data_IF_571292349686
#
_entry.id   IF_571292349686
#
_cell.length_a   1.000
_cell.length_b   1.000
_cell.length_c   1.000
_cell.angle_alpha   90.00
_cell.angle_beta   90.00
_cell.angle_gamma   90.00
#
_symmetry.space_group_name_H-M   'P 1'
#
loop_
_entity.id
_entity.type
_entity.pdbx_description
1 polymer ?
#
# COMPACT_ATOMS: atom_id res chain seq x y z
N UNK A 1 10.46 -20.78 -8.66
CA UNK A 1 9.45 -21.64 -8.29
C UNK A 1 9.13 -21.59 -6.96
N UNK A 2 7.53 -21.20 -6.56
CA UNK A 2 6.93 -20.82 -5.50
C UNK A 2 7.52 -22.33 -4.29
N UNK A 3 8.16 -21.26 -2.88
CA UNK A 3 8.87 -21.86 -2.20
C UNK A 3 7.34 -22.86 -1.04
N UNK A 4 8.10 -23.52 -0.13
CA UNK A 4 7.33 -24.39 0.73
C UNK A 4 7.55 -23.44 2.21
N UNK A 5 7.00 -23.38 2.49
CA UNK A 5 7.21 -23.01 3.97
C UNK A 5 6.06 -23.80 5.28
N UNK A 6 6.87 -24.30 6.17
CA UNK A 6 6.57 -25.52 6.91
C UNK A 6 5.32 -24.46 8.18
N UNK A 7 4.34 -25.09 8.41
CA UNK A 7 3.51 -24.53 9.27
C UNK A 7 3.39 -24.91 10.48
N UNK A 8 3.70 -26.43 11.03
CA UNK A 8 4.12 -26.85 11.90
C UNK A 8 2.78 -28.35 11.75
N UNK A 9 2.36 -28.94 12.63
CA UNK A 9 1.13 -30.21 12.96
C UNK A 9 0.07 -29.29 13.62
N UNK A 10 -1.04 -30.02 13.49
CA UNK A 10 -2.34 -30.54 14.14
C UNK A 10 -2.27 -30.57 15.66
N UNK A 11 -2.14 -29.94 17.00
CA UNK A 11 -1.60 -30.66 17.98
C UNK A 11 -2.80 -31.28 18.78
N UNK A 12 -2.03 -32.46 19.00
CA UNK A 12 -2.97 -33.24 20.32
C UNK A 12 -4.01 -32.57 21.02
N UNK A 13 -5.03 -32.75 21.00
CA UNK A 13 -5.91 -32.06 22.06
C UNK A 13 -6.00 -32.04 23.54
N UNK A 14 -4.88 -33.02 24.13
CA UNK A 14 -4.79 -32.87 25.64
C UNK A 14 -3.33 -32.46 25.62
N UNK A 15 -2.88 -31.65 25.00
CA UNK A 15 -1.80 -30.65 24.93
C UNK A 15 -1.79 -29.23 24.50
N UNK A 16 -3.43 -29.26 24.10
CA UNK A 16 -3.66 -28.09 23.58
C UNK A 16 -3.97 -27.44 24.67
N UNK A 17 -3.33 -25.46 24.83
CA UNK A 17 -3.24 -24.87 25.34
C UNK A 17 -4.39 -23.83 25.22
N UNK A 18 -5.16 -24.13 24.06
CA UNK A 18 -6.55 -23.66 23.85
C UNK A 18 -7.02 -24.74 23.92
N UNK A 19 -8.64 -23.87 24.63
CA UNK A 19 -9.91 -24.62 24.59
C UNK A 19 -10.41 -25.07 23.97
N UNK A 20 -10.97 -26.30 23.44
CA UNK A 20 -10.91 -26.93 22.19
C UNK A 20 -11.72 -28.14 22.70
N UNK A 21 -12.25 -28.69 21.38
CA UNK A 21 -13.32 -30.31 22.02
C UNK A 21 -12.74 -31.62 21.26
N UNK A 22 -11.86 -31.00 20.42
CA UNK A 22 -11.07 -31.97 19.22
C UNK A 22 -9.77 -31.60 18.40
N UNK A 23 -9.26 -32.39 17.85
CA UNK A 23 -8.13 -31.94 16.82
C UNK A 23 -9.04 -30.94 15.74
N UNK A 24 -8.69 -29.62 15.29
CA UNK A 24 -8.80 -29.17 14.17
C UNK A 24 -7.96 -28.22 14.16
N UNK A 25 -8.27 -27.63 12.82
CA UNK A 25 -7.40 -26.26 12.40
C UNK A 25 -8.51 -25.04 12.60
N UNK A 26 -7.93 -24.23 13.58
CA UNK A 26 -8.72 -22.80 13.47
C UNK A 26 -7.98 -21.86 12.53
N UNK A 27 -8.08 -21.69 11.32
CA UNK A 27 -7.56 -20.64 10.56
C UNK A 27 -8.23 -19.49 10.56
N UNK A 28 -7.54 -18.38 11.02
CA UNK A 28 -7.85 -17.21 10.83
C UNK A 28 -6.68 -16.07 9.30
N UNK A 29 -7.37 -14.96 8.98
CA UNK A 29 -7.02 -14.16 8.10
C UNK A 29 -7.19 -13.21 8.70
N UNK A 30 -5.80 -12.24 8.73
CA UNK A 30 -6.10 -10.36 9.10
C UNK A 30 -5.14 -9.72 7.93
N UNK A 31 -6.07 -9.06 7.01
CA UNK A 31 -5.43 -8.05 6.41
C UNK A 31 -4.49 -6.77 7.22
N UNK A 32 -3.30 -6.93 6.40
CA UNK A 32 -2.66 -5.59 6.26
C UNK A 32 -2.51 -4.34 6.53
N UNK A 33 -3.63 -4.31 5.51
CA UNK A 33 -3.97 -3.23 4.68
C UNK A 33 -5.23 -2.87 4.07
N UNK A 34 -5.55 -1.42 3.83
CA UNK A 34 -6.70 -1.32 3.57
C UNK A 34 -8.02 -0.92 5.09
N UNK A 35 -9.11 -0.53 4.72
CA UNK A 35 -10.39 -0.54 6.16
C UNK A 35 -10.61 -1.43 7.38
N UNK A 36 -9.84 -2.95 6.36
CA UNK A 36 -9.76 -4.46 7.30
C UNK A 36 -8.60 -4.09 7.79
N UNK A 37 -7.44 -3.05 7.79
CA UNK A 37 -5.90 -3.36 8.47
C UNK A 37 -6.55 -4.16 10.24
N UNK A 38 -5.99 -5.10 10.49
CA UNK A 38 -6.02 -5.85 11.79
C UNK A 38 -6.94 -6.46 12.33
N UNK A 39 -8.09 -6.28 11.10
CA UNK A 39 -9.12 -6.96 11.49
C UNK A 39 -9.18 -8.20 10.89
N UNK A 40 -9.68 -9.74 12.08
CA UNK A 40 -9.58 -10.68 10.93
C UNK A 40 -11.07 -11.08 10.80
N UNK A 41 -10.77 -11.10 9.16
CA UNK A 41 -12.21 -11.25 8.60
C UNK A 41 -12.64 -12.81 8.03
N UNK A 42 -13.48 -13.36 7.72
CA UNK A 42 -13.94 -14.33 7.48
C UNK A 42 -13.09 -14.98 6.02
N UNK A 43 -12.43 -15.94 6.63
CA UNK A 43 -11.57 -16.85 5.69
C UNK A 43 -12.00 -17.27 4.42
N UNK A 44 -13.40 -17.35 4.48
CA UNK A 44 -14.36 -17.75 3.24
C UNK A 44 -14.14 -16.49 2.17
N UNK A 45 -14.05 -15.75 2.38
CA UNK A 45 -13.53 -14.25 1.55
C UNK A 45 -12.27 -14.18 0.95
N UNK A 46 -10.97 -15.36 1.67
CA UNK A 46 -9.60 -15.62 1.08
C UNK A 46 -9.83 -16.55 0.12
N UNK A 47 -10.15 -17.50 -0.01
CA UNK A 47 -10.13 -18.59 -0.79
C UNK A 47 -8.95 -18.63 -1.67
N UNK A 48 -8.37 -17.46 -2.12
CA UNK A 48 -7.01 -17.25 -3.19
C UNK A 48 -6.09 -17.38 -2.54
N UNK A 49 -5.73 -17.00 -1.13
CA UNK A 49 -4.99 -17.44 -0.11
C UNK A 49 -4.85 -18.69 0.57
N UNK A 50 -5.75 -18.79 1.21
CA UNK A 50 -5.78 -20.08 1.69
C UNK A 50 -5.44 -21.59 0.95
N UNK A 51 -6.14 -21.46 -0.64
CA UNK A 51 -5.29 -22.75 -1.43
C UNK A 51 -4.45 -22.86 -0.88
N UNK A 52 -3.35 -21.64 -0.82
CA UNK A 52 -1.82 -22.20 -0.85
C UNK A 52 -1.34 -22.79 0.71
N UNK A 53 -2.54 -23.62 1.50
CA UNK A 53 -2.19 -23.67 2.70
C UNK A 53 -2.66 -25.25 2.16
N UNK A 54 -1.03 -25.97 2.42
CA UNK A 54 -1.40 -27.68 2.20
C UNK A 54 -1.42 -28.43 3.22
N UNK A 55 -2.27 -29.36 3.35
CA UNK A 55 -2.48 -30.32 4.45
C UNK A 55 -2.36 -31.87 4.47
N UNK A 56 -1.70 -32.25 5.43
CA UNK A 56 -1.27 -33.55 5.34
C UNK A 56 0.26 -34.12 4.50
N UNK A 57 0.25 -34.96 4.26
CA UNK A 57 1.81 -35.46 3.76
C UNK A 57 1.46 -35.24 2.17
N UNK A 58 0.77 -35.75 1.94
CA UNK A 58 -0.46 -35.44 0.03
C UNK A 58 -0.10 -33.87 -0.03
N UNK A 59 0.39 -32.59 1.24
CA UNK A 59 -0.09 -31.64 -0.05
C UNK A 59 -1.28 -30.87 -0.85
N UNK A 60 -2.64 -31.45 0.12
CA UNK A 60 -3.82 -31.60 -0.53
C UNK A 60 -3.97 -29.71 -0.12
N UNK A 61 -4.04 -28.99 -0.86
CA UNK A 61 -4.91 -27.47 -0.79
C UNK A 61 -5.98 -27.84 0.66
N UNK A 62 -5.82 -26.86 1.41
CA UNK A 62 -7.09 -26.59 2.27
C UNK A 62 -8.47 -26.12 1.51
N UNK A 63 -8.36 -25.14 0.17
CA UNK A 63 -9.55 -25.14 -0.44
C UNK A 63 -8.83 -24.89 -2.06
N UNK A 64 -9.70 -25.66 -2.66
CA UNK A 64 -9.02 -25.24 -3.80
C UNK A 64 -10.73 -25.09 -5.17
N UNK A 65 -9.78 -23.76 -6.01
CA UNK A 65 -11.03 -23.55 -7.02
C UNK A 65 -11.11 -24.83 -7.89
N UNK A 66 -12.38 -24.92 -8.79
CA UNK A 66 -12.88 -25.84 -9.48
C UNK A 66 -13.63 -25.15 -10.78
N UNK A 67 -12.82 -24.97 -11.39
CA UNK A 67 -13.65 -24.24 -12.95
C UNK A 67 -13.97 -22.56 -11.95
N UNK A 68 -15.12 -22.23 -11.88
CA UNK A 68 -15.45 -20.93 -11.02
C UNK A 68 -15.92 -21.47 -9.63
N UNK A 69 -16.24 -22.11 -9.03
CA UNK A 69 -16.55 -22.82 -7.65
C UNK A 69 -15.54 -23.03 -7.06
N UNK A 70 -15.35 -22.87 -5.62
CA UNK A 70 -14.34 -23.09 -4.34
C UNK A 70 -14.47 -24.55 -3.88
N UNK A 71 -13.69 -25.66 -3.54
CA UNK A 71 -13.65 -26.44 -3.12
C UNK A 71 -13.33 -27.39 -2.19
N UNK A 72 -13.96 -27.07 -0.66
CA UNK A 72 -12.97 -27.05 0.48
C UNK A 72 -13.23 -28.30 0.35
N UNK A 73 -11.62 -29.29 0.59
CA UNK A 73 -11.12 -30.67 0.32
C UNK A 73 -11.38 -30.93 1.80
N UNK A 74 -11.32 -30.52 2.90
CA UNK A 74 -11.45 -30.75 4.32
C UNK A 74 -13.12 -30.62 5.04
N UNK A 75 -13.75 -31.11 5.75
CA UNK A 75 -14.77 -30.47 6.75
C UNK A 75 -14.88 -28.72 7.41
N UNK A 76 -15.63 -28.24 6.42
CA UNK A 76 -15.83 -26.91 7.73
C UNK A 76 -16.65 -27.19 8.69
N UNK A 77 -16.23 -27.76 10.06
CA UNK A 77 -17.02 -27.88 11.19
C UNK A 77 -17.42 -26.24 12.31
N UNK A 78 -16.82 -25.30 12.00
CA UNK A 78 -17.67 -24.23 12.32
C UNK A 78 -16.95 -22.66 11.88
N UNK A 79 -17.99 -22.04 11.47
CA UNK A 79 -18.03 -21.18 10.76
C UNK A 79 -17.46 -19.90 11.29
N UNK A 80 -17.17 -19.12 10.60
CA UNK A 80 -17.02 -17.42 11.03
C UNK A 80 -17.94 -16.67 11.49
N UNK A 81 -17.86 -16.32 12.64
CA UNK A 81 -19.20 -15.36 13.41
C UNK A 81 -19.78 -15.83 14.52
N UNK A 82 -20.78 -15.32 15.09
CA UNK A 82 -21.98 -15.72 16.32
C UNK A 82 -22.01 -17.27 16.47
N UNK A 83 -21.65 -17.79 17.60
CA UNK A 83 -21.66 -19.23 17.84
C UNK A 83 -22.27 -19.25 19.61
N UNK A 84 -22.94 -20.24 19.40
CA UNK A 84 -22.67 -20.87 21.30
C UNK A 84 -21.29 -21.39 21.32
N UNK A 85 -20.51 -20.65 22.64
CA UNK A 85 -19.37 -21.44 22.93
C UNK A 85 -19.38 -22.85 23.42
N UNK A 86 -18.57 -23.92 22.33
CA UNK A 86 -18.32 -24.95 22.18
C UNK A 86 -17.79 -25.85 23.51
N UNK A 87 -17.30 -24.95 24.67
CA UNK A 87 -16.73 -25.62 25.57
C UNK A 87 -16.21 -24.48 26.47
N UNK A 88 -16.15 -24.41 27.93
CA UNK A 88 -15.41 -23.41 28.95
C UNK A 88 -14.65 -22.95 28.21
N UNK A 89 -14.81 -21.39 28.30
CA UNK A 89 -13.60 -20.39 28.00
C UNK A 89 -13.47 -20.53 26.77
N UNK A 90 -14.27 -20.97 25.39
CA UNK A 90 -14.32 -20.70 24.06
C UNK A 90 -14.85 -19.40 24.05
N UNK A 91 -14.51 -18.68 22.98
CA UNK A 91 -15.38 -17.42 22.37
C UNK A 91 -16.87 -17.91 21.60
N UNK A 92 -17.82 -16.98 21.92
CA UNK A 92 -19.33 -17.13 21.40
C UNK A 92 -19.01 -16.26 19.92
N UNK A 93 -17.87 -15.70 19.62
CA UNK A 93 -17.58 -15.07 18.70
C UNK A 93 -16.55 -15.65 17.79
N UNK A 94 -16.53 -16.65 17.04
CA UNK A 94 -15.62 -16.95 15.70
C UNK A 94 -14.90 -16.15 14.99
N UNK A 95 -13.64 -16.55 15.41
CA UNK A 95 -12.63 -15.55 14.70
C UNK A 95 -11.88 -15.76 13.60
N UNK A 96 -12.33 -17.14 12.65
CA UNK A 96 -11.43 -18.20 12.24
C UNK A 96 -12.86 -19.34 11.40
N UNK A 97 -11.79 -19.93 11.15
CA UNK A 97 -12.91 -20.89 10.74
C UNK A 97 -12.55 -22.60 11.14
N UNK A 98 -13.33 -23.49 11.68
CA UNK A 98 -12.55 -24.86 11.97
C UNK A 98 -12.45 -25.85 11.05
N UNK A 99 -11.64 -26.59 10.70
CA UNK A 99 -11.57 -27.35 9.77
C UNK A 99 -11.00 -28.48 10.62
N UNK A 100 -11.92 -29.97 10.43
CA UNK A 100 -11.64 -31.11 10.82
C UNK A 100 -10.51 -31.87 10.34
N UNK A 101 -9.26 -32.18 11.43
CA UNK A 101 -8.08 -32.47 11.10
C UNK A 101 -7.40 -33.43 12.16
N UNK A 102 -7.09 -34.58 11.69
CA UNK A 102 -6.38 -35.34 12.70
C UNK A 102 -4.94 -34.73 13.37
N UNK A 103 -5.43 -35.14 14.73
CA UNK A 103 -3.91 -34.56 15.85
C UNK A 103 -2.64 -34.99 14.84
N UNK A 104 -1.49 -34.50 14.44
CA UNK A 104 -0.46 -34.67 13.83
C UNK A 104 -0.22 -34.40 12.61
N UNK A 105 -1.39 -34.21 12.18
CA UNK A 105 -1.08 -33.99 10.42
C UNK A 105 -0.67 -32.51 10.13
N UNK A 106 0.27 -32.99 9.16
CA UNK A 106 1.04 -31.80 9.05
C UNK A 106 0.08 -30.16 7.97
N UNK A 107 1.01 -29.42 8.82
CA UNK A 107 0.69 -27.96 7.41
C UNK A 107 1.67 -27.43 6.93
N UNK A 108 1.64 -26.51 5.59
CA UNK A 108 2.49 -26.14 4.95
C UNK A 108 2.16 -25.14 4.41
N UNK A 109 2.74 -24.04 3.93
CA UNK A 109 2.04 -22.61 3.05
C UNK A 109 3.37 -23.08 2.13
N UNK A 110 2.56 -23.12 0.63
CA UNK A 110 2.84 -22.48 -0.63
C UNK A 110 2.97 -21.26 -0.98
N UNK A 111 4.75 -20.55 -1.40
CA UNK A 111 4.48 -19.36 -1.98
C UNK A 111 5.26 -18.86 -0.92
N UNK A 112 5.43 -17.93 -0.94
CA UNK A 112 6.56 -16.61 -0.18
C UNK A 112 5.76 -15.88 1.07
N UNK A 113 6.79 -15.39 1.96
CA UNK A 113 6.55 -15.02 3.20
C UNK A 113 7.21 -15.63 4.44
N UNK A 114 7.21 -14.90 5.44
CA UNK A 114 7.48 -15.53 6.92
C UNK A 114 6.43 -16.05 7.60
N UNK A 115 6.97 -17.39 7.85
CA UNK A 115 6.37 -17.50 9.30
C UNK A 115 7.30 -17.77 10.52
N UNK A 116 6.29 -17.45 11.63
CA UNK A 116 6.92 -17.25 12.80
C UNK A 116 6.09 -17.87 13.56
N UNK A 117 6.50 -18.94 14.77
CA UNK A 117 5.64 -19.82 15.52
C UNK A 117 5.44 -18.77 16.89
N UNK A 118 4.48 -18.94 17.74
CA UNK A 118 3.96 -18.76 18.68
C UNK A 118 3.20 -19.60 19.88
N UNK A 119 2.93 -19.24 21.48
CA UNK A 119 2.39 -20.30 21.83
C UNK A 119 1.11 -20.45 21.36
N UNK A 120 0.98 -22.02 20.95
CA UNK A 120 -0.55 -22.56 20.62
C UNK A 120 -0.96 -22.57 18.99
N UNK A 121 -0.25 -21.57 18.71
CA UNK A 121 -0.56 -21.15 16.90
C UNK A 121 1.01 -20.75 16.17
N UNK A 122 0.78 -20.65 15.20
CA UNK A 122 1.91 -19.89 14.10
C UNK A 122 0.75 -18.97 13.10
N UNK A 123 2.13 -17.68 12.61
CA UNK A 123 1.79 -16.66 11.92
C UNK A 123 2.08 -16.64 10.80
N UNK A 124 1.53 -16.58 9.44
CA UNK A 124 2.40 -16.25 7.91
C UNK A 124 2.50 -15.01 7.91
N UNK A 125 3.27 -14.38 7.37
CA UNK A 125 3.14 -13.43 6.84
C UNK A 125 3.18 -13.41 5.35
N UNK A 126 2.24 -13.18 4.09
CA UNK A 126 2.34 -13.28 3.26
C UNK A 126 1.33 -12.32 2.45
N UNK A 127 1.74 -12.23 0.79
CA UNK A 127 0.61 -11.60 0.08
C UNK A 127 -0.04 -12.04 -0.71
N UNK A 128 -1.29 -11.58 -1.15
CA UNK A 128 -2.30 -12.30 -2.25
C UNK A 128 -1.44 -11.62 -3.86
N UNK A 129 -2.23 -11.81 -4.90
CA UNK A 129 -1.81 -11.97 -6.08
C UNK A 129 -1.09 -10.34 -6.55
N UNK A 130 -2.29 -9.72 -5.69
CA UNK A 130 -2.09 -8.29 -5.97
C UNK A 130 -0.79 -7.43 -5.11
N UNK A 131 -0.27 -8.43 -4.47
CA UNK A 131 0.58 -8.10 -3.54
C UNK A 131 0.54 -7.21 -2.33
N UNK A 132 -1.30 -7.50 -1.76
CA UNK A 132 -1.80 -6.98 -0.76
C UNK A 132 -1.17 -7.78 0.27
N UNK A 133 -0.57 -7.44 1.60
CA UNK A 133 -0.10 -8.04 2.38
C UNK A 133 -1.43 -8.51 3.39
N UNK A 134 -1.26 -9.76 4.25
CA UNK A 134 -2.19 -10.47 5.24
C UNK A 134 -0.91 -11.38 5.93
N UNK A 135 -1.97 -11.25 7.09
CA UNK A 135 -1.39 -12.52 8.32
C UNK A 135 -2.64 -13.93 8.31
N UNK A 136 -2.05 -15.22 7.64
CA UNK A 136 -2.42 -16.14 8.29
C UNK A 136 -2.57 -16.33 9.78
N UNK A 137 -3.16 -17.05 10.20
CA UNK A 137 -2.93 -17.64 11.71
C UNK A 137 -3.17 -19.23 11.99
N UNK A 138 -2.67 -19.92 12.43
CA UNK A 138 -2.88 -21.65 12.24
C UNK A 138 -2.87 -22.07 13.93
N UNK A 139 -4.21 -21.74 14.34
CA UNK A 139 -4.50 -22.30 15.46
C UNK A 139 -5.01 -23.72 16.33
N UNK A 140 -4.38 -23.94 17.15
CA UNK A 140 -4.69 -25.57 17.63
C UNK A 140 -3.12 -26.46 16.99
N UNK A 141 -2.12 -25.54 16.75
CA UNK A 141 -0.90 -26.17 16.00
C UNK A 141 0.25 -26.83 16.87
N UNK A 142 0.91 -27.47 17.08
CA UNK A 142 2.23 -27.60 17.37
C UNK A 142 2.95 -26.86 16.39
N UNK A 143 3.61 -25.20 15.92
CA UNK A 143 3.84 -24.83 15.30
C UNK A 143 4.94 -25.41 14.94
N UNK A 144 5.30 -24.78 13.35
CA UNK A 144 6.42 -25.11 12.72
C UNK A 144 8.06 -24.31 12.99
N UNK A 145 8.96 -24.76 12.92
CA UNK A 145 9.94 -24.02 12.84
C UNK A 145 10.10 -22.19 11.91
N UNK A 146 10.53 -21.23 12.75
CA UNK A 146 10.66 -19.81 12.33
C UNK A 146 11.20 -20.44 10.31
N UNK A 147 10.43 -19.72 9.66
CA UNK A 147 11.28 -19.92 8.22
C UNK A 147 10.13 -18.62 6.92
N UNK A 148 11.21 -18.37 6.49
CA UNK A 148 11.02 -17.91 5.37
C UNK A 148 11.26 -17.48 3.71
N UNK A 149 10.45 -17.47 3.05
CA UNK A 149 10.24 -17.93 1.66
C UNK A 149 10.60 -16.42 0.85
N UNK A 150 11.71 -15.60 0.16
CA UNK A 150 11.83 -14.71 -0.42
C UNK A 150 10.96 -14.38 -1.19
N UNK A 151 10.11 -13.44 -1.97
CA UNK A 151 10.02 -13.54 -3.19
C UNK A 151 10.58 -12.41 -4.27
N UNK A 152 11.39 -13.01 -4.75
CA UNK A 152 12.19 -12.21 -6.24
C UNK A 152 11.54 -11.08 -6.86
N UNK A 153 9.94 -11.29 -6.70
CA UNK A 153 9.16 -9.97 -7.35
C UNK A 153 9.17 -8.81 -6.01
N UNK A 154 10.13 -7.40 -6.68
CA UNK A 154 9.58 -6.14 -6.28
C UNK A 154 8.30 -6.15 -6.43
N UNK A 155 7.64 -5.91 -4.90
CA UNK A 155 6.57 -5.78 -4.54
C UNK A 155 6.64 -4.27 -6.39
N UNK A 156 4.94 -4.47 -7.27
CA UNK A 156 4.91 -3.71 -8.02
C UNK A 156 4.26 -2.77 -6.80
N UNK A 157 5.12 -1.43 -7.32
CA UNK A 157 4.27 0.04 -6.36
C UNK A 157 2.74 -0.05 -6.81
N UNK A 158 2.40 0.00 -5.73
CA UNK A 158 0.40 0.16 -5.76
C UNK A 158 0.23 1.12 -6.86
N UNK A 159 -0.40 0.59 -7.72
CA UNK A 159 -0.61 1.12 -8.82
C UNK A 159 -1.35 2.47 -8.44
N UNK A 160 -1.43 3.67 -8.09
CA UNK A 160 -1.95 4.84 -7.48
C UNK A 160 -3.14 4.82 -9.03
N UNK A 161 -4.33 4.80 -8.78
CA UNK A 161 -5.80 5.53 -9.68
C UNK A 161 -5.08 6.23 -10.72
N UNK A 162 -4.69 6.08 -11.55
CA UNK A 162 -4.08 6.72 -13.08
C UNK A 162 -3.06 7.47 -13.10
N UNK A 163 -1.97 7.20 -14.02
CA UNK A 163 -1.47 7.96 -14.37
C UNK A 163 -1.51 9.43 -15.12
N UNK A 164 -2.42 10.13 -13.85
CA UNK A 164 -2.59 11.50 -14.24
C UNK A 164 -1.71 12.23 -13.97
N UNK A 165 -0.36 12.23 -14.21
CA UNK A 165 0.68 13.39 -13.93
C UNK A 165 0.40 15.07 -13.93
N UNK A 166 -0.40 15.19 -14.68
CA UNK A 166 -1.22 16.60 -15.18
C UNK A 166 -2.11 16.73 -13.72
N UNK A 167 -3.08 16.01 -13.95
CA UNK A 167 -4.70 16.22 -13.22
C UNK A 167 -3.95 16.28 -11.33
N UNK A 168 -2.50 15.63 -11.11
CA UNK A 168 -1.94 15.46 -9.62
C UNK A 168 -1.33 16.76 -9.54
N UNK A 169 -0.40 17.09 -10.62
CA UNK A 169 0.02 18.37 -10.51
C UNK A 169 -1.02 19.57 -10.47
N UNK A 170 -1.88 20.05 -11.00
CA UNK A 170 -3.05 20.93 -10.88
C UNK A 170 -3.03 20.69 -9.72
N UNK A 171 -3.76 19.50 -9.07
CA UNK A 171 -4.33 19.38 -7.67
C UNK A 171 -3.24 20.09 -6.79
N UNK A 172 -2.15 19.71 -6.77
CA UNK A 172 -1.15 20.19 -6.13
C UNK A 172 -1.06 21.85 -6.03
N UNK A 173 -0.99 22.11 -7.27
CA UNK A 173 -0.78 23.67 -7.46
C UNK A 173 -2.01 24.23 -6.82
N UNK A 174 -3.13 24.09 -7.46
CA UNK A 174 -4.34 24.76 -6.46
C UNK A 174 -3.99 24.42 -4.78
N UNK A 175 -3.47 23.75 -4.33
CA UNK A 175 -3.51 22.98 -2.70
C UNK A 175 -2.58 24.53 -2.33
N UNK A 176 -1.05 24.53 -3.07
CA UNK A 176 0.11 25.41 -2.42
C UNK A 176 -0.82 26.81 -2.42
N UNK A 177 -1.34 27.04 -3.77
CA UNK A 177 -2.10 28.51 -4.22
C UNK A 177 -2.76 28.89 -2.94
N UNK A 178 -3.81 27.67 -2.55
CA UNK A 178 -4.43 28.11 -1.03
C UNK A 178 -4.23 28.11 0.07
N UNK A 179 -3.35 27.17 0.00
CA UNK A 179 -2.30 27.56 1.18
C UNK A 179 -1.46 28.47 1.39
N UNK A 180 -0.99 28.78 0.82
CA UNK A 180 0.63 29.71 0.62
C UNK A 180 0.24 31.01 0.08
N UNK A 181 -1.20 31.23 -0.18
CA UNK A 181 -1.37 32.17 -1.53
C UNK A 181 -0.46 32.05 -2.64
N UNK A 182 -0.83 33.31 -3.40
CA UNK A 182 -0.03 32.93 -5.29
C UNK A 182 1.48 33.02 -4.56
N UNK A 183 2.71 32.26 -3.78
CA UNK A 183 3.90 31.98 -4.43
C UNK A 183 4.35 32.63 -5.47
N UNK A 184 4.85 33.93 -5.62
CA UNK A 184 5.53 33.93 -6.74
C UNK A 184 6.69 32.93 -6.91
N UNK A 185 6.45 31.94 -8.10
CA UNK A 185 7.47 30.79 -8.59
C UNK A 185 8.76 32.04 -8.68
N UNK A 186 10.14 31.20 -8.46
CA UNK A 186 11.21 31.51 -8.95
C UNK A 186 11.65 32.07 -10.26
N UNK A 187 10.51 31.77 -11.01
CA UNK A 187 10.23 32.08 -12.80
C UNK A 187 9.81 33.57 -13.03
N UNK A 188 9.22 33.91 -12.10
CA UNK A 188 8.44 34.89 -11.61
C UNK A 188 8.92 36.51 -11.27
N UNK A 189 9.36 35.71 -10.17
CA UNK A 189 10.91 36.72 -9.61
C UNK A 189 11.84 36.66 -10.67
N UNK A 190 12.36 36.33 -11.40
CA UNK A 190 13.01 36.40 -12.68
C UNK A 190 13.08 37.30 -13.69
N UNK A 191 11.65 36.90 -14.24
CA UNK A 191 11.18 37.69 -15.43
C UNK A 191 10.90 39.18 -14.79
N UNK A 192 10.45 39.28 -13.76
CA UNK A 192 10.17 40.15 -12.94
C UNK A 192 11.25 41.55 -12.93
N UNK A 193 12.43 40.83 -12.33
CA UNK A 193 13.99 41.48 -12.26
C UNK A 193 13.80 41.97 -13.70
N UNK A 194 14.03 41.08 -14.99
CA UNK A 194 14.39 40.79 -15.97
C UNK A 194 13.78 42.06 -16.87
N UNK A 195 12.26 42.07 -16.18
CA UNK A 195 11.64 43.19 -17.04
C UNK A 195 11.89 44.86 -16.55
N UNK A 196 12.20 44.66 -15.27
CA UNK A 196 12.51 45.95 -14.54
C UNK A 196 13.48 46.39 -14.93
N UNK A 197 14.62 45.33 -14.77
CA UNK A 197 16.19 46.17 -15.76
C UNK A 197 16.32 46.56 -16.90
N UNK A 198 15.31 45.73 -17.92
CA UNK A 198 15.29 46.28 -19.31
C UNK A 198 14.10 47.43 -19.31
N UNK A 199 13.32 48.09 -18.52
CA UNK A 199 12.45 48.86 -18.47
C UNK A 199 13.67 50.32 -18.28
N UNK A 200 14.39 50.35 -16.99
CA UNK A 200 15.46 50.88 -16.53
C UNK A 200 16.28 51.20 -17.77
N UNK A 201 16.58 50.37 -18.20
CA UNK A 201 18.34 50.58 -19.61
C UNK A 201 17.14 51.16 -20.36
N UNK A 202 15.68 51.10 -21.03
CA UNK A 202 15.33 51.93 -21.82
C UNK A 202 15.18 53.49 -21.26
N UNK A 203 14.85 53.62 -20.39
CA UNK A 203 14.57 54.70 -19.73
C UNK A 203 16.15 55.39 -20.31
N UNK A 204 16.68 55.01 -19.54
CA UNK A 204 18.39 55.67 -19.69
C UNK A 204 18.88 56.24 -21.23
N UNK A 205 18.51 55.15 -22.60
CA UNK A 205 18.67 55.39 -23.47
C UNK A 205 17.91 56.28 -24.23
N UNK A 206 16.29 56.63 -23.73
CA UNK A 206 15.44 57.69 -23.59
C UNK A 206 16.17 59.19 -23.48
N UNK A 207 17.11 58.93 -22.23
CA UNK A 207 17.33 60.47 -21.57
C UNK A 207 18.88 60.32 -22.51
N UNK A 208 19.66 59.57 -22.85
CA UNK A 208 20.70 59.77 -23.98
C UNK A 208 20.67 60.04 -25.54
N UNK A 209 19.60 59.73 -26.28
CA UNK A 209 18.68 60.28 -27.21
C UNK A 209 18.68 61.69 -26.99
N UNK A 210 18.37 62.54 -26.21
CA UNK A 210 18.06 64.21 -25.95
C UNK A 210 19.65 64.48 -25.56
N UNK A 211 19.93 64.61 -27.14
CA UNK A 211 20.85 65.89 -27.34
C UNK A 211 20.78 67.04 -27.21
N UNK A 212 21.52 67.76 -26.26
CA UNK A 212 21.55 69.22 -25.50
C UNK A 212 21.19 70.29 -26.95
N UNK A 213 20.26 70.82 -26.87
CA UNK A 213 20.00 71.93 -27.97
C UNK A 213 21.12 72.76 -27.42
N UNK A 214 22.17 72.65 -28.27
CA UNK A 214 23.28 73.99 -28.53
C UNK A 214 22.88 75.20 -28.70
N UNK A 215 22.11 75.93 -28.26
CA UNK A 215 21.66 77.58 -28.78
C UNK A 215 23.00 78.06 -29.68
N UNK A 216 22.66 77.44 -30.99
CA UNK A 216 22.90 78.31 -32.10
C UNK A 216 22.36 80.05 -32.72
N UNK A 217 22.71 80.63 -31.48
CA UNK A 217 22.04 82.05 -31.20
C UNK A 217 22.27 83.11 -32.44
N UNK A 218 21.82 83.28 -33.91
CA UNK A 218 22.01 84.13 -34.62
C UNK A 218 22.74 85.36 -33.89
N UNK A 219 23.40 86.23 -34.14
CA UNK A 219 23.65 87.31 -34.24
C UNK A 219 22.80 88.33 -34.29
N UNK A 220 22.67 89.64 -33.48
CA UNK A 220 21.46 90.42 -34.02
C UNK A 220 22.17 91.05 -35.07
N UNK A 221 22.97 91.02 -35.93
CA UNK A 221 23.82 91.73 -36.87
C UNK A 221 23.43 90.88 -38.40
N UNK A 222 23.60 89.27 -37.75
CA UNK A 222 22.96 88.46 -39.17
C UNK A 222 21.46 88.38 -39.41
N UNK A 223 20.86 89.03 -38.37
CA UNK A 223 19.09 88.84 -38.38
C UNK A 223 18.79 90.46 -39.23
N UNK A 224 19.68 91.40 -39.21
CA UNK A 224 19.46 92.26 -39.80
C UNK A 224 19.85 92.48 -41.30
N UNK A 225 20.59 90.92 -41.89
CA UNK A 225 20.61 91.16 -43.16
C UNK A 225 20.32 90.18 -43.89
N UNK A 226 18.82 89.51 -43.45
CA UNK A 226 17.59 89.22 -44.34
C UNK A 226 16.82 89.60 -44.36
N UNK A 227 16.59 90.93 -43.94
CA UNK A 227 15.52 92.28 -44.26
C UNK A 227 16.09 93.40 -45.34
N UNK A 228 16.89 93.38 -45.73
CA UNK A 228 17.67 93.73 -47.05
C UNK A 228 17.21 93.70 -48.28
#
# INVERSE_FOLDING_TARGET
>A
MAGLIPAGRIVDPSKDIFPSTGAHLDVRVIPQFGAQKGKKIDPRTAKTLLQNVLVGKDQIPLVQQQGQDWKWNFPVTSEYGKRAAPTAGASTFHEGIDISLSAGTPLAYKGYGTYRPDAGFGSLQTTDTQGNPYEIRFLHTEPGQKAAVGSSAVPNPLALPGDNTQQNKERNDRLMDALFGKQQTLKDVLISNALNQAKQNRQQSLLDTLTPYSSMGISPEQAMQLFA
#
